data_IF_297789226335
#
_entry.id   IF_297789226335
#
_cell.length_a   1.000
_cell.length_b   1.000
_cell.length_c   1.000
_cell.angle_alpha   90.00
_cell.angle_beta   90.00
_cell.angle_gamma   90.00
#
_symmetry.space_group_name_H-M   'P 1'
#
loop_
_entity.id
_entity.type
_entity.pdbx_description
1 polymer ?
#
# COMPACT_ATOMS: atom_id res chain seq x y z
N UNK A 1 -20.94 42.43 12.81
CA UNK A 1 -21.28 42.35 11.02
C UNK A 1 -20.05 41.41 11.11
N UNK A 2 -20.38 39.83 11.15
CA UNK A 2 -19.46 38.97 10.79
C UNK A 2 -19.99 38.03 9.16
N UNK A 3 -19.15 38.45 8.29
CA UNK A 3 -18.70 38.51 6.80
C UNK A 3 -19.38 36.63 6.69
N UNK A 4 -20.12 36.29 6.20
CA UNK A 4 -20.04 34.92 5.90
C UNK A 4 -19.13 34.41 4.77
N UNK A 5 -17.87 33.74 4.66
CA UNK A 5 -17.30 33.70 3.52
C UNK A 5 -18.15 32.65 2.88
N UNK A 6 -18.56 32.74 1.73
CA UNK A 6 -18.76 31.78 1.10
C UNK A 6 -17.54 31.37 -0.28
N UNK A 7 -17.85 30.19 0.46
CA UNK A 7 -16.59 29.44 -0.58
C UNK A 7 -17.13 28.97 -2.15
N UNK A 8 -16.58 29.24 -3.05
CA UNK A 8 -16.82 29.31 -4.66
C UNK A 8 -17.08 28.02 -5.04
N UNK A 9 -17.26 26.73 -4.89
CA UNK A 9 -17.20 25.91 -5.90
C UNK A 9 -17.46 25.56 -7.14
N UNK A 10 -16.50 26.00 -8.21
CA UNK A 10 -17.07 25.65 -9.77
C UNK A 10 -16.87 23.95 -9.73
N UNK A 11 -18.54 23.65 -10.00
CA UNK A 11 -18.40 22.04 -10.51
C UNK A 11 -19.28 22.26 -11.77
N UNK A 12 -18.13 21.47 -12.63
CA UNK A 12 -18.51 21.35 -13.65
C UNK A 12 -20.08 20.15 -13.49
N UNK A 13 -21.10 21.04 -13.82
CA UNK A 13 -22.00 20.14 -13.85
C UNK A 13 -22.59 19.78 -15.10
N UNK A 14 -22.62 18.10 -16.10
CA UNK A 14 -23.03 18.03 -17.18
C UNK A 14 -24.88 18.24 -17.02
N UNK A 15 -25.15 19.58 -18.44
CA UNK A 15 -26.69 19.37 -18.42
C UNK A 15 -27.41 20.76 -17.92
N UNK A 16 -27.50 20.95 -16.86
CA UNK A 16 -28.33 21.91 -16.26
C UNK A 16 -27.90 23.01 -15.26
N UNK A 17 -27.07 22.88 -14.64
CA UNK A 17 -26.84 23.70 -13.89
C UNK A 17 -25.48 24.62 -13.92
N UNK A 18 -25.41 26.25 -13.71
CA UNK A 18 -23.89 26.88 -14.26
C UNK A 18 -22.95 27.12 -13.06
N UNK A 19 -23.60 27.65 -12.13
CA UNK A 19 -23.13 27.63 -10.84
C UNK A 19 -23.81 26.61 -9.43
N UNK A 20 -23.25 26.31 -8.53
CA UNK A 20 -23.52 26.26 -7.05
C UNK A 20 -22.65 26.78 -5.87
N UNK A 21 -23.95 26.85 -4.93
CA UNK A 21 -23.43 27.98 -3.75
C UNK A 21 -23.68 27.32 -2.98
N UNK A 22 -22.68 26.40 -1.74
CA UNK A 22 -22.77 25.58 -0.69
C UNK A 22 -22.72 26.60 0.52
N UNK A 23 -24.27 26.56 1.12
CA UNK A 23 -24.59 26.98 2.46
C UNK A 23 -24.18 25.93 3.14
N UNK A 24 -24.17 25.87 4.61
CA UNK A 24 -23.97 25.69 6.02
C UNK A 24 -24.79 23.80 5.70
N UNK A 25 -25.65 24.46 5.58
CA UNK A 25 -26.41 22.69 4.80
C UNK A 25 -26.89 22.50 3.82
N UNK A 26 -27.12 23.30 2.79
CA UNK A 26 -27.95 23.23 1.92
C UNK A 26 -27.10 24.01 0.43
N UNK A 27 -27.35 23.24 -0.51
CA UNK A 27 -26.74 23.65 -2.08
C UNK A 27 -27.98 24.53 -2.85
N UNK A 28 -27.47 25.73 -3.29
CA UNK A 28 -28.36 26.42 -4.03
C UNK A 28 -27.77 26.22 -5.45
N UNK A 29 -28.40 25.86 -6.47
CA UNK A 29 -28.09 25.52 -8.37
C UNK A 29 -28.58 27.00 -8.59
N UNK A 30 -28.27 27.04 -9.86
CA UNK A 30 -28.69 28.28 -10.85
C UNK A 30 -28.84 27.66 -12.24
N UNK A 31 -29.62 27.82 -12.88
CA UNK A 31 -29.55 27.27 -14.11
C UNK A 31 -29.00 27.48 -15.36
N UNK A 32 -28.51 28.70 -15.43
CA UNK A 32 -27.84 29.81 -16.52
C UNK A 32 -27.35 30.68 -15.43
N UNK A 33 -26.01 31.38 -16.18
CA UNK A 33 -24.74 32.38 -15.72
C UNK A 33 -25.76 33.52 -15.38
N UNK A 34 -27.40 34.05 -15.83
CA UNK A 34 -27.71 35.20 -16.05
C UNK A 34 -29.44 34.97 -15.35
N UNK A 35 -29.57 33.86 -14.75
CA UNK A 35 -30.95 33.92 -14.24
C UNK A 35 -30.91 33.62 -12.65
N UNK A 36 -31.43 34.45 -11.99
CA UNK A 36 -31.25 34.92 -10.81
C UNK A 36 -32.68 34.77 -9.98
N UNK A 37 -33.68 34.04 -11.04
CA UNK A 37 -35.38 33.76 -10.71
C UNK A 37 -35.43 32.42 -10.76
N UNK A 38 -34.47 31.59 -11.14
CA UNK A 38 -34.58 30.23 -10.94
C UNK A 38 -33.27 29.52 -10.09
N UNK A 39 -33.68 29.49 -8.73
CA UNK A 39 -32.80 28.86 -7.57
C UNK A 39 -33.70 27.81 -6.97
N UNK A 40 -33.02 26.72 -7.24
CA UNK A 40 -33.06 25.03 -6.52
C UNK A 40 -32.60 25.40 -5.30
N UNK A 41 -32.81 24.27 -4.29
CA UNK A 41 -32.44 24.63 -2.90
C UNK A 41 -32.48 22.99 -2.83
N UNK A 42 -31.44 22.25 -2.50
CA UNK A 42 -30.95 20.98 -2.52
C UNK A 42 -30.53 20.97 -0.97
N UNK A 43 -30.91 19.85 0.00
CA UNK A 43 -30.07 19.39 1.12
C UNK A 43 -28.69 18.93 0.64
N UNK A 44 -27.17 19.33 1.30
CA UNK A 44 -25.78 18.98 0.95
C UNK A 44 -25.99 17.93 0.77
N UNK A 45 -26.39 16.99 1.22
CA UNK A 45 -26.76 15.44 1.01
C UNK A 45 -27.25 14.88 0.32
N UNK A 46 -28.09 15.48 -0.67
CA UNK A 46 -29.44 15.70 -2.02
C UNK A 46 -28.15 15.86 -3.21
N UNK A 47 -27.50 16.76 -3.03
CA UNK A 47 -26.59 17.03 -3.56
C UNK A 47 -25.28 16.47 -4.00
N UNK A 48 -24.76 16.27 -2.76
CA UNK A 48 -23.85 15.05 -3.14
C UNK A 48 -23.77 13.82 -3.47
N UNK A 49 -25.30 13.28 -3.03
CA UNK A 49 -25.89 11.99 -3.83
C UNK A 49 -26.52 11.54 -5.12
N UNK A 50 -26.67 13.52 -5.83
CA UNK A 50 -27.32 13.39 -7.31
C UNK A 50 -26.03 13.77 -8.55
N UNK A 51 -25.08 14.49 -7.67
CA UNK A 51 -24.38 15.76 -8.50
C UNK A 51 -22.82 15.41 -8.70
N UNK A 52 -22.12 15.52 -7.20
CA UNK A 52 -21.13 14.61 -6.93
C UNK A 52 -20.43 12.99 -7.77
N UNK A 53 -21.44 12.55 -7.09
CA UNK A 53 -21.23 11.04 -7.40
C UNK A 53 -21.16 10.74 -8.58
N UNK A 54 -22.02 11.63 -9.81
CA UNK A 54 -21.65 10.83 -10.77
C UNK A 54 -20.05 11.18 -11.63
N UNK A 55 -19.32 12.32 -11.38
CA UNK A 55 -18.19 12.55 -11.74
C UNK A 55 -16.97 11.86 -10.54
N UNK A 56 -16.97 11.89 -9.57
CA UNK A 56 -16.43 11.48 -8.52
C UNK A 56 -16.62 10.03 -8.89
N UNK A 57 -17.86 9.28 -9.23
CA UNK A 57 -17.33 7.77 -8.97
C UNK A 57 -16.89 7.25 -10.60
N UNK A 58 -16.71 7.94 -11.67
CA UNK A 58 -15.90 7.03 -12.53
C UNK A 58 -14.31 7.56 -12.35
N UNK A 59 -13.78 8.02 -11.21
CA UNK A 59 -12.35 8.41 -10.93
C UNK A 59 -11.49 7.87 -9.38
N UNK A 60 -12.81 7.28 -8.61
CA UNK A 60 -12.60 6.90 -7.89
C UNK A 60 -12.10 5.37 -7.66
N UNK A 61 -10.36 5.20 -6.90
CA UNK A 61 -9.97 3.58 -6.62
C UNK A 61 -11.04 3.08 -5.79
N UNK A 62 -11.28 1.97 -6.64
CA UNK A 62 -11.82 1.09 -5.68
C UNK A 62 -10.92 -0.29 -5.09
N UNK A 63 -9.92 0.01 -5.24
CA UNK A 63 -8.66 -1.40 -4.61
C UNK A 63 -7.33 -0.69 -4.20
N UNK A 64 -7.14 -1.41 -3.21
CA UNK A 64 -5.57 -1.06 -2.80
C UNK A 64 -4.81 -2.05 -2.72
N UNK A 65 -3.80 -2.04 -3.01
CA UNK A 65 -2.49 -3.21 -3.47
C UNK A 65 -1.56 -2.96 -2.10
N UNK A 66 -1.49 -3.63 -1.48
CA UNK A 66 -0.41 -3.02 -0.47
C UNK A 66 0.72 -3.83 -0.70
N UNK A 67 2.58 -3.44 -0.21
CA UNK A 67 3.57 -4.57 0.30
C UNK A 67 2.87 -4.38 1.75
N UNK A 68 4.02 -5.49 2.23
CA UNK A 68 3.64 -6.56 3.46
C UNK A 68 4.70 -5.86 4.34
N UNK A 69 5.95 -6.02 4.40
CA UNK A 69 7.30 -6.32 5.15
C UNK A 69 7.70 -4.54 5.33
N UNK A 70 7.63 -3.73 6.17
CA UNK A 70 7.43 -2.25 6.24
C UNK A 70 6.20 -1.32 5.65
N UNK A 71 5.44 -1.84 4.89
CA UNK A 71 4.15 -1.02 5.06
C UNK A 71 3.38 -1.63 6.18
N UNK A 72 2.65 -2.92 5.93
CA UNK A 72 1.50 -3.05 7.00
C UNK A 72 1.84 -3.62 8.16
N UNK A 73 3.11 -4.54 8.29
CA UNK A 73 3.76 -5.07 9.03
C UNK A 73 5.15 -4.62 9.46
N UNK A 74 5.67 -4.21 10.62
CA UNK A 74 6.73 -4.36 11.27
C UNK A 74 7.75 -5.71 11.64
N UNK A 75 8.76 -6.28 10.71
CA UNK A 75 9.07 -7.49 10.60
C UNK A 75 10.63 -7.28 10.56
N UNK A 76 10.92 -6.67 10.93
CA UNK A 76 12.62 -6.40 10.86
C UNK A 76 13.59 -7.03 12.06
N UNK A 77 12.99 -7.32 13.33
CA UNK A 77 13.51 -7.72 14.58
C UNK A 77 13.87 -9.21 14.01
N UNK A 78 12.10 -10.07 13.42
CA UNK A 78 12.55 -11.39 13.20
C UNK A 78 13.31 -11.75 11.75
N UNK A 79 13.44 -10.84 10.80
CA UNK A 79 14.21 -11.32 10.10
C UNK A 79 15.67 -10.88 10.50
N UNK A 80 16.12 -9.59 11.21
CA UNK A 80 17.45 -10.32 11.98
C UNK A 80 18.15 -11.17 12.85
N UNK A 81 16.84 -11.24 13.20
CA UNK A 81 16.60 -12.59 14.42
C UNK A 81 17.07 -13.91 13.47
N UNK A 82 16.26 -14.17 12.16
CA UNK A 82 16.61 -15.50 11.84
C UNK A 82 17.88 -15.39 10.88
N UNK A 83 18.53 -13.99 10.72
CA UNK A 83 19.73 -13.85 9.91
C UNK A 83 20.60 -14.38 10.82
N UNK A 84 20.88 -13.36 11.80
CA UNK A 84 21.54 -13.84 13.09
C UNK A 84 21.72 -15.71 13.80
N UNK A 85 20.72 -15.77 13.56
CA UNK A 85 20.69 -17.31 13.76
C UNK A 85 21.65 -18.64 12.76
N UNK A 86 21.06 -18.23 11.34
CA UNK A 86 21.83 -18.79 10.79
C UNK A 86 22.87 -18.43 10.40
N UNK A 87 23.92 -17.26 10.56
CA UNK A 87 25.03 -16.99 10.85
C UNK A 87 25.99 -17.47 11.53
N UNK A 88 25.42 -17.16 12.88
CA UNK A 88 25.97 -17.97 14.23
C UNK A 88 26.00 -19.29 13.94
N UNK A 89 24.89 -19.71 13.58
CA UNK A 89 25.40 -21.64 13.18
C UNK A 89 26.07 -22.03 12.39
N UNK A 90 26.45 -20.91 11.34
CA UNK A 90 27.75 -21.29 10.36
C UNK A 90 29.04 -20.58 10.52
N UNK A 91 29.07 -20.26 11.93
CA UNK A 91 30.11 -19.15 12.39
C UNK A 91 30.66 -18.19 12.00
N UNK A 92 29.74 -17.17 11.30
CA UNK A 92 30.22 -15.95 10.71
C UNK A 92 29.33 -15.07 11.50
N UNK A 93 29.85 -13.24 11.72
CA UNK A 93 29.61 -12.53 11.72
C UNK A 93 27.86 -12.29 12.15
N UNK A 94 27.57 -11.65 12.89
CA UNK A 94 26.35 -11.30 12.92
C UNK A 94 25.83 -9.70 12.51
N UNK A 95 24.84 -9.34 11.89
CA UNK A 95 24.50 -8.19 11.43
C UNK A 95 23.45 -7.37 12.38
N UNK A 96 23.74 -6.04 12.47
CA UNK A 96 23.29 -4.75 13.35
C UNK A 96 21.50 -4.83 12.91
N UNK A 97 21.05 -4.29 13.19
CA UNK A 97 19.33 -3.73 12.40
C UNK A 97 19.62 -3.45 11.52
N UNK A 98 20.20 -1.91 11.57
CA UNK A 98 20.29 -1.33 10.36
C UNK A 98 21.10 -2.11 9.58
N UNK A 99 21.83 -2.69 9.24
CA UNK A 99 22.57 -3.73 7.97
C UNK A 99 21.15 -4.90 7.52
N UNK A 100 20.45 -5.15 8.21
CA UNK A 100 19.52 -6.20 7.92
C UNK A 100 18.66 -5.21 7.24
N UNK A 101 17.98 -3.86 7.63
CA UNK A 101 17.07 -2.87 7.28
C UNK A 101 17.79 -2.41 5.57
N UNK A 102 18.85 -2.38 5.72
CA UNK A 102 19.18 -2.12 4.13
C UNK A 102 19.39 -3.11 3.47
N UNK A 103 19.51 -4.62 3.34
CA UNK A 103 19.35 -5.88 2.48
C UNK A 103 18.20 -6.07 2.52
N UNK A 104 16.83 -5.86 3.50
CA UNK A 104 15.39 -6.35 2.77
C UNK A 104 14.58 -5.78 1.92
N UNK A 105 13.83 -5.98 0.89
CA UNK A 105 13.10 -5.63 0.30
C UNK A 105 13.41 -6.51 -1.66
N UNK A 106 13.97 -7.07 -1.55
CA UNK A 106 14.33 -8.15 -2.94
C UNK A 106 14.08 -9.68 -2.39
N UNK A 107 13.55 -10.07 -1.45
CA UNK A 107 13.65 -11.27 -0.94
C UNK A 107 14.74 -12.11 0.06
N UNK A 108 14.21 -13.17 0.69
CA UNK A 108 15.15 -13.70 1.47
C UNK A 108 16.42 -14.25 1.17
N UNK A 109 16.59 -14.96 -0.20
CA UNK A 109 17.56 -15.11 -1.13
C UNK A 109 18.89 -13.58 -1.02
N UNK A 110 18.16 -12.56 -1.27
CA UNK A 110 18.67 -11.83 -1.92
C UNK A 110 19.25 -10.91 -0.13
N UNK A 111 18.15 -11.30 0.67
CA UNK A 111 18.56 -10.58 2.33
C UNK A 111 20.26 -11.48 2.78
N UNK A 112 19.90 -12.74 2.47
CA UNK A 112 21.24 -13.69 2.94
C UNK A 112 22.58 -13.42 2.08
N UNK A 113 21.77 -13.52 0.81
CA UNK A 113 23.47 -12.98 -0.13
C UNK A 113 24.02 -11.74 0.69
N UNK A 114 23.17 -10.72 0.76
CA UNK A 114 24.13 -9.81 1.57
C UNK A 114 24.26 -9.80 2.56
N UNK A 115 23.81 -10.26 3.70
CA UNK A 115 24.12 -10.78 5.21
C UNK A 115 25.47 -11.77 5.31
N UNK A 116 25.59 -12.68 4.13
CA UNK A 116 26.35 -13.66 4.15
C UNK A 116 27.97 -13.03 3.76
N UNK A 117 29.16 -13.11 4.33
CA UNK A 117 30.01 -12.75 3.94
C UNK A 117 31.03 -13.39 2.40
N UNK A 118 31.18 -12.93 1.85
CA UNK A 118 30.94 -13.09 0.08
C UNK A 118 30.05 -13.55 -0.40
N UNK A 119 28.64 -13.20 0.04
CA UNK A 119 27.69 -13.48 -0.51
C UNK A 119 27.08 -14.98 -0.87
N UNK A 120 26.81 -15.06 -2.05
CA UNK A 120 26.36 -16.88 -2.51
C UNK A 120 27.43 -17.29 -3.51
N UNK A 121 28.92 -16.53 -3.26
CA UNK A 121 29.78 -17.59 -3.71
C UNK A 121 30.71 -17.96 -2.27
N UNK A 122 30.06 -17.41 -1.00
CA UNK A 122 30.23 -18.72 0.08
C UNK A 122 30.37 -19.88 -0.09
N UNK A 123 31.50 -21.06 0.52
CA UNK A 123 30.96 -22.40 0.37
C UNK A 123 30.06 -22.82 1.23
N UNK A 124 29.37 -22.08 2.07
CA UNK A 124 28.56 -22.61 3.18
C UNK A 124 27.35 -21.88 3.39
N UNK A 125 26.86 -21.08 2.20
CA UNK A 125 25.65 -20.21 1.63
C UNK A 125 24.46 -21.30 1.59
N UNK A 126 24.14 -22.10 0.91
CA UNK A 126 23.00 -22.84 0.60
C UNK A 126 22.71 -23.42 2.47
N UNK A 127 23.72 -23.84 2.83
CA UNK A 127 23.84 -24.25 3.93
C UNK A 127 22.98 -23.23 5.34
N UNK A 128 23.61 -21.80 4.84
CA UNK A 128 23.48 -20.98 6.08
C UNK A 128 21.77 -20.54 5.44
N UNK A 129 21.63 -20.49 4.41
CA UNK A 129 19.90 -19.77 3.71
C UNK A 129 19.17 -21.44 4.07
N UNK A 130 19.78 -22.21 4.40
CA UNK A 130 18.82 -22.98 4.51
C UNK A 130 17.95 -23.19 5.71
N UNK A 131 18.89 -22.47 7.43
CA UNK A 131 19.33 -22.56 8.81
C UNK A 131 18.20 -21.47 8.55
N UNK A 132 18.54 -20.47 7.89
CA UNK A 132 17.81 -19.35 8.06
C UNK A 132 16.21 -19.91 7.93
N UNK A 133 16.19 -20.02 6.65
CA UNK A 133 14.46 -20.50 6.70
C UNK A 133 13.60 -21.60 7.45
N UNK A 134 14.44 -22.49 8.25
CA UNK A 134 13.92 -23.40 9.09
C UNK A 134 13.74 -22.82 10.24
N UNK A 135 14.76 -21.48 10.36
CA UNK A 135 14.21 -20.85 11.75
C UNK A 135 13.38 -19.86 11.15
N UNK A 136 13.44 -18.92 10.61
CA UNK A 136 12.29 -18.23 9.92
C UNK A 136 10.88 -18.48 10.09
N UNK A 137 10.58 -19.14 9.57
CA UNK A 137 9.24 -20.39 9.52
C UNK A 137 9.10 -20.90 10.62
N UNK A 138 9.19 -21.23 11.65
CA UNK A 138 8.85 -21.12 13.00
C UNK A 138 8.62 -19.35 13.67
N UNK A 139 9.56 -18.57 13.91
CA UNK A 139 9.82 -17.44 14.13
C UNK A 139 9.66 -16.50 13.62
N UNK A 140 8.99 -16.24 12.32
CA UNK A 140 8.55 -15.24 11.45
C UNK A 140 7.49 -13.96 12.29
N UNK A 141 7.56 -14.19 13.32
CA UNK A 141 5.83 -13.47 13.71
C UNK A 141 6.20 -13.25 15.62
N UNK A 142 7.12 -13.68 15.97
CA UNK A 142 7.51 -13.62 17.31
C UNK A 142 7.92 -12.03 17.58
N UNK A 143 8.26 -10.90 17.22
CA UNK A 143 8.20 -9.43 17.21
C UNK A 143 7.17 -8.46 16.32
N UNK A 144 7.00 -9.60 15.06
CA UNK A 144 5.99 -8.52 13.71
C UNK A 144 5.05 -8.56 14.15
N UNK A 145 4.64 -7.40 14.04
CA UNK A 145 3.07 -6.47 14.49
C UNK A 145 3.45 -5.15 13.91
N UNK A 146 1.34 -4.98 12.79
CA UNK A 146 0.79 -3.98 12.26
C UNK A 146 2.04 -2.87 13.17
N UNK A 147 1.72 -1.69 12.18
CA UNK A 147 2.28 -0.75 12.63
C UNK A 147 1.25 0.12 12.85
N UNK A 148 1.01 1.70 13.70
CA UNK A 148 -0.19 2.24 14.45
C UNK A 148 -0.54 2.81 13.51
N UNK A 149 -1.75 2.58 13.75
CA UNK A 149 -2.92 3.25 13.22
C UNK A 149 -3.52 2.07 11.33
N UNK A 150 -2.79 1.02 11.10
CA UNK A 150 -3.04 0.05 9.94
C UNK A 150 -4.15 -0.55 10.50
N UNK A 151 -4.61 -0.78 11.24
CA UNK A 151 -5.77 -1.52 11.57
C UNK A 151 -6.82 -0.83 11.67
N UNK A 152 -7.02 0.41 12.06
CA UNK A 152 -7.81 1.35 11.59
C UNK A 152 -8.23 2.04 9.73
N UNK A 153 -7.15 2.09 9.53
CA UNK A 153 -7.00 2.09 7.99
C UNK A 153 -7.88 1.29 7.29
N UNK A 154 -7.21 -0.40 7.51
CA UNK A 154 -8.23 -1.32 7.05
C UNK A 154 -9.62 -1.68 7.16
N UNK A 155 -10.13 -0.95 8.36
CA UNK A 155 -11.79 -0.97 8.48
C UNK A 155 -12.27 -0.13 8.15
N UNK A 156 -11.20 1.27 7.95
CA UNK A 156 -12.43 2.62 7.15
C UNK A 156 -12.42 1.70 6.01
N UNK A 157 -11.43 1.30 5.16
CA UNK A 157 -11.21 1.07 3.80
C UNK A 157 -12.48 -0.10 3.51
N UNK A 158 -12.69 -1.00 4.38
CA UNK A 158 -13.93 -2.33 4.37
C UNK A 158 -14.64 -1.27 4.29
N UNK A 159 -15.11 -0.51 5.31
CA UNK A 159 -16.23 0.37 5.32
C UNK A 159 -16.86 1.04 4.28
N UNK A 160 -15.55 1.74 3.50
CA UNK A 160 -15.67 2.60 2.11
C UNK A 160 -15.88 1.24 1.11
N UNK A 161 -15.88 0.09 1.05
CA UNK A 161 -15.93 -1.00 0.05
C UNK A 161 -14.76 -0.79 -0.80
N UNK A 162 -13.41 -0.49 -0.33
CA UNK A 162 -12.41 -0.66 -0.85
C UNK A 162 -11.64 -1.99 -0.71
N UNK A 163 -11.18 -2.51 -1.71
CA UNK A 163 -11.15 -4.14 -1.77
C UNK A 163 -9.73 -3.84 -1.20
N UNK A 164 -9.25 -4.69 -0.97
CA UNK A 164 -7.65 -5.21 -0.30
C UNK A 164 -6.98 -6.72 -0.96
N UNK A 165 -5.48 -6.25 -1.11
CA UNK A 165 -4.68 -7.02 -1.42
C UNK A 165 -3.40 -6.86 -1.10
N UNK A 166 -2.73 -7.66 -0.67
CA UNK A 166 -1.21 -7.84 -0.17
C UNK A 166 -0.40 -8.39 -1.36
N UNK A 167 0.85 -8.08 -1.77
CA UNK A 167 1.76 -8.47 -2.90
C UNK A 167 3.28 -7.96 -2.26
N UNK A 168 3.56 -9.51 -1.99
CA UNK A 168 4.90 -9.04 -1.05
C UNK A 168 6.17 -9.78 -2.01
N UNK A 169 7.53 -9.77 -1.69
CA UNK A 169 8.95 -10.68 -1.81
C UNK A 169 8.87 -11.63 -0.87
N UNK A 170 8.22 -12.01 0.13
CA UNK A 170 8.41 -12.59 1.00
C UNK A 170 7.87 -14.24 0.84
N UNK A 171 8.32 -14.98 0.88
CA UNK A 171 7.83 -16.23 0.89
C UNK A 171 6.34 -16.64 0.93
N UNK A 172 5.57 -17.12 0.06
CA UNK A 172 4.23 -16.83 -0.19
C UNK A 172 3.62 -17.44 1.20
N UNK A 173 3.87 -18.87 1.47
CA UNK A 173 3.20 -19.69 3.18
C UNK A 173 3.53 -18.54 4.11
N UNK A 174 4.50 -17.77 4.04
CA UNK A 174 4.59 -16.89 5.48
C UNK A 174 3.67 -15.94 5.01
N UNK A 175 3.51 -14.84 3.66
CA UNK A 175 2.57 -13.92 3.30
C UNK A 175 1.61 -14.70 3.90
N UNK A 176 0.54 -15.69 3.51
CA UNK A 176 -0.66 -16.05 4.09
C UNK A 176 -0.94 -16.34 5.35
N UNK A 177 0.09 -17.54 5.79
CA UNK A 177 0.43 -17.21 7.52
C UNK A 177 0.23 -15.71 8.18
N UNK A 178 0.82 -14.77 7.81
CA UNK A 178 0.84 -13.59 8.39
C UNK A 178 -0.75 -12.89 8.21
N UNK A 179 -1.04 -12.81 7.00
CA UNK A 179 -2.37 -12.25 6.45
C UNK A 179 -3.57 -13.37 7.35
N UNK A 180 -3.22 -14.39 7.44
CA UNK A 180 -4.61 -15.16 8.37
C UNK A 180 -4.55 -14.85 9.90
N UNK A 181 -3.25 -14.02 9.71
CA UNK A 181 -3.48 -13.84 11.71
C UNK A 181 -3.82 -12.76 12.42
N UNK A 182 -3.10 -11.38 11.00
CA UNK A 182 -3.65 -10.34 11.07
C UNK A 182 -4.61 -9.61 10.45
N UNK A 183 -4.73 -9.58 8.76
CA UNK A 183 -5.81 -9.79 8.06
C UNK A 183 -6.73 -10.46 7.10
N UNK A 184 -7.27 -11.53 7.72
CA UNK A 184 -7.98 -12.23 7.55
C UNK A 184 -9.34 -11.89 7.02
N UNK A 185 -10.01 -11.06 7.64
CA UNK A 185 -11.03 -10.36 7.32
C UNK A 185 -10.90 -8.68 6.57
N UNK A 186 -10.28 -8.72 5.76
CA UNK A 186 -9.66 -7.67 4.95
C UNK A 186 -9.55 -7.62 3.82
N UNK A 187 -8.24 -8.48 3.25
CA UNK A 187 -7.76 -8.92 2.31
C UNK A 187 -8.62 -10.08 1.32
N UNK A 188 -8.80 -9.80 0.42
CA UNK A 188 -9.22 -10.29 -0.90
C UNK A 188 -8.63 -11.31 -1.43
N UNK A 189 -7.24 -10.79 -1.83
CA UNK A 189 -5.51 -11.73 -1.84
C UNK A 189 -4.59 -11.89 -0.99
N UNK A 190 -3.76 -12.77 -0.87
CA UNK A 190 -2.56 -12.71 -0.26
C UNK A 190 -1.71 -13.45 -0.89
N UNK A 191 -0.47 -12.89 -1.37
CA UNK A 191 0.32 -13.27 -2.34
C UNK A 191 1.96 -12.69 -2.41
N UNK A 192 2.83 -14.19 -2.20
CA UNK A 192 4.04 -13.80 -1.65
C UNK A 192 4.44 -14.33 -3.13
N UNK A 193 5.84 -14.54 -2.85
CA UNK A 193 7.04 -14.71 -3.94
C UNK A 193 6.15 -16.54 -4.30
N UNK A 194 6.30 -16.47 -5.61
CA UNK A 194 6.33 -17.60 -6.54
C UNK A 194 6.74 -18.14 -7.49
N UNK A 195 7.99 -17.75 -7.39
CA UNK A 195 8.63 -17.67 -8.88
C UNK A 195 9.07 -19.71 -9.35
N UNK A 196 8.72 -20.66 -8.29
CA UNK A 196 8.66 -22.21 -8.57
C UNK A 196 7.61 -21.84 -9.58
N UNK A 197 5.91 -21.29 -9.50
CA UNK A 197 5.16 -21.60 -10.42
C UNK A 197 4.96 -20.96 -11.87
N UNK A 198 6.61 -20.18 -11.86
CA UNK A 198 6.67 -19.50 -13.20
C UNK A 198 6.10 -17.18 -12.89
N UNK A 199 5.36 -17.40 -11.70
CA UNK A 199 4.75 -15.94 -11.69
C UNK A 199 5.98 -14.79 -10.75
N UNK A 200 6.77 -14.10 -11.51
CA UNK A 200 8.07 -13.39 -11.50
C UNK A 200 7.71 -12.99 -10.54
N UNK A 201 8.14 -11.74 -8.94
CA UNK A 201 8.56 -11.25 -7.73
C UNK A 201 8.94 -10.09 -8.17
N UNK A 202 7.99 -9.35 -7.07
CA UNK A 202 8.42 -7.68 -7.45
C UNK A 202 10.19 -7.46 -8.02
N UNK A 203 10.60 -6.15 -8.74
CA UNK A 203 9.40 -5.29 -9.73
C UNK A 203 8.63 -5.92 -10.99
N UNK A 204 8.74 -7.67 -11.19
CA UNK A 204 7.73 -7.33 -12.07
C UNK A 204 6.48 -7.41 -12.08
N UNK A 205 5.46 -7.11 -12.71
CA UNK A 205 3.88 -7.47 -12.53
C UNK A 205 3.50 -7.98 -12.58
N UNK A 206 3.85 -9.19 -12.28
CA UNK A 206 3.09 -10.63 -12.44
C UNK A 206 2.26 -10.63 -11.09
N UNK A 207 2.65 -10.61 -9.88
CA UNK A 207 2.17 -10.96 -8.37
C UNK A 207 0.91 -9.34 -8.45
N UNK A 208 0.98 -7.86 -9.28
CA UNK A 208 0.11 -7.34 -9.18
C UNK A 208 -0.92 -7.99 -10.02
N UNK A 209 -0.69 -8.27 -11.40
CA UNK A 209 -1.65 -8.41 -11.92
C UNK A 209 -2.34 -9.93 -11.70
N UNK A 210 -2.15 -10.59 -10.60
CA UNK A 210 -2.85 -11.66 -10.35
C UNK A 210 -3.40 -11.05 -8.98
N UNK A 211 -3.15 -10.50 -8.39
CA UNK A 211 -3.89 -9.88 -7.24
C UNK A 211 -5.45 -8.91 -7.63
N UNK A 212 -5.04 -8.25 -9.15
CA UNK A 212 -5.87 -7.06 -9.88
C UNK A 212 -7.05 -8.28 -10.20
N UNK A 213 -6.79 -8.99 -10.72
CA UNK A 213 -7.67 -10.16 -11.19
C UNK A 213 -8.24 -10.72 -9.62
N UNK A 214 -7.78 -10.99 -9.36
CA UNK A 214 -8.58 -11.47 -8.31
C UNK A 214 -9.37 -10.30 -7.32
N UNK A 215 -9.25 -9.51 -6.89
CA UNK A 215 -9.81 -8.08 -6.89
C UNK A 215 -11.05 -7.95 -7.90
N UNK A 216 -10.78 -8.56 -8.87
CA UNK A 216 -11.96 -7.96 -10.28
C UNK A 216 -11.76 -6.17 -10.30
N UNK A 217 -10.59 -6.11 -10.44
CA UNK A 217 -10.79 -4.58 -10.70
C UNK A 217 -9.55 -4.04 -11.57
N UNK A 218 -9.85 -3.15 -12.79
CA UNK A 218 -8.25 -2.67 -13.77
C UNK A 218 -7.38 -1.94 -12.49
N UNK A 219 -6.43 -1.58 -13.55
CA UNK A 219 -5.33 -1.05 -12.86
C UNK A 219 -5.60 0.38 -13.07
N UNK A 220 -6.81 1.28 -13.57
CA UNK A 220 -7.22 2.23 -13.16
C UNK A 220 -7.51 2.90 -12.07
N UNK A 221 -8.11 1.67 -11.77
CA UNK A 221 -9.12 1.54 -10.24
C UNK A 221 -8.30 1.35 -9.36
N UNK A 222 -7.06 0.70 -9.41
CA UNK A 222 -6.33 0.67 -8.03
C UNK A 222 -5.09 1.69 -7.78
N UNK A 223 -4.79 1.07 -6.41
CA UNK A 223 -3.59 2.08 -5.95
C UNK A 223 -2.53 0.72 -5.56
N UNK A 224 -1.19 1.06 -5.52
CA UNK A 224 -0.10 0.53 -4.77
C UNK A 224 0.42 1.19 -3.70
N UNK A 225 0.43 0.82 -2.40
CA UNK A 225 1.20 1.20 -1.00
C UNK A 225 2.61 0.41 -1.25
N UNK A 226 3.60 1.07 -0.91
CA UNK A 226 4.98 0.22 -0.71
C UNK A 226 6.03 2.03 0.09
N UNK A 227 6.85 0.81 0.88
CA UNK A 227 7.89 1.22 1.36
C UNK A 227 9.05 1.76 1.09
N UNK A 228 9.42 1.11 -0.26
CA UNK A 228 10.66 0.96 -0.83
C UNK A 228 10.57 1.34 -2.38
N UNK A 229 11.77 1.41 -2.87
CA UNK A 229 11.82 1.86 -4.32
C UNK A 229 11.96 0.34 -5.53
N UNK A 230 11.84 -0.81 -4.92
CA UNK A 230 10.80 -2.02 -5.39
C UNK A 230 9.26 -2.00 -5.46
N UNK A 231 9.00 -1.53 -4.50
CA UNK A 231 7.35 -0.99 -4.73
C UNK A 231 6.92 -0.03 -5.81
N UNK A 232 7.89 1.34 -5.89
CA UNK A 232 7.67 2.44 -6.87
C UNK A 232 8.04 1.83 -8.16
N UNK A 233 8.63 0.90 -8.73
CA UNK A 233 9.09 0.15 -9.59
C UNK A 233 7.83 -0.87 -9.68
N UNK A 234 7.41 -1.56 -8.92
CA UNK A 234 6.22 -2.30 -8.99
C UNK A 234 5.27 -1.71 -9.19
N UNK A 235 5.04 -0.62 -8.75
CA UNK A 235 3.56 0.11 -8.98
C UNK A 235 3.59 0.78 -10.79
N UNK A 236 4.94 1.14 -10.86
CA UNK A 236 5.68 1.57 -12.35
C UNK A 236 4.98 0.24 -13.25
N UNK A 237 5.65 -0.39 -13.21
CA UNK A 237 5.53 -1.56 -14.21
C UNK A 237 4.02 -2.53 -14.45
N UNK A 238 3.48 -2.16 -13.36
CA UNK A 238 1.72 -2.25 -13.20
C UNK A 238 1.09 -1.24 -13.33
N UNK A 239 1.65 -0.32 -14.06
CA UNK A 239 0.48 0.72 -14.43
C UNK A 239 -0.20 1.24 -13.48
N UNK A 240 0.12 1.09 -11.93
CA UNK A 240 -0.94 2.01 -10.91
C UNK A 240 -0.20 2.81 -10.20
N UNK A 241 -0.73 3.86 -9.71
CA UNK A 241 -0.40 4.90 -9.13
C UNK A 241 0.35 4.55 -7.79
N UNK A 242 1.30 5.01 -7.08
CA UNK A 242 2.22 4.41 -6.12
C UNK A 242 2.03 5.68 -4.57
N UNK A 243 1.63 5.13 -4.09
CA UNK A 243 1.35 5.43 -2.10
C UNK A 243 2.76 5.40 -1.55
N UNK A 244 4.29 6.10 -1.40
CA UNK A 244 4.66 5.85 -0.61
C UNK A 244 4.60 6.26 0.88
N UNK A 245 5.03 4.86 1.91
CA UNK A 245 5.10 5.33 3.22
C UNK A 245 6.19 5.37 3.84
N UNK A 246 6.52 6.63 4.94
CA UNK A 246 7.66 7.25 5.33
C UNK A 246 7.71 6.43 6.99
N UNK A 247 7.32 5.19 7.59
CA UNK A 247 7.55 5.19 8.61
C UNK A 247 8.11 3.42 8.53
N UNK A 248 8.24 3.05 7.15
CA UNK A 248 8.92 1.82 6.85
C UNK A 248 10.51 1.43 6.87
N UNK A 249 10.71 0.90 5.80
CA UNK A 249 12.33 0.68 6.04
C UNK A 249 13.49 1.43 4.88
N UNK A 250 13.00 2.44 4.43
CA UNK A 250 13.91 3.42 3.65
C UNK A 250 13.30 5.08 4.13
N UNK A 251 13.99 5.45 3.89
CA UNK A 251 13.96 7.07 4.31
C UNK A 251 13.67 8.10 3.22
N UNK A 252 12.82 9.11 3.56
CA UNK A 252 12.45 9.84 2.94
C UNK A 252 13.07 10.33 1.58
N UNK A 253 14.22 10.59 1.50
CA UNK A 253 15.38 11.01 0.68
C UNK A 253 15.35 10.00 -0.35
N UNK A 254 15.70 8.56 0.22
CA UNK A 254 16.00 7.72 -0.88
C UNK A 254 14.89 6.93 -1.51
N UNK A 255 13.69 7.48 -1.05
CA UNK A 255 12.45 6.92 -1.89
C UNK A 255 12.07 8.38 -2.79
N UNK A 256 12.41 9.59 -2.63
CA UNK A 256 12.19 10.53 -3.26
C UNK A 256 13.44 10.63 -4.62
N UNK A 257 14.03 10.40 -4.16
CA UNK A 257 15.57 9.43 -5.34
C UNK A 257 15.71 8.57 -6.44
N UNK A 258 14.53 7.43 -5.86
CA UNK A 258 14.08 6.66 -7.03
C UNK A 258 12.77 7.27 -7.22
N UNK A 259 11.76 8.05 -7.41
CA UNK A 259 10.88 8.29 -7.58
C UNK A 259 9.67 8.35 -7.44
N UNK A 260 9.59 8.34 -6.13
CA UNK A 260 8.07 8.54 -5.27
C UNK A 260 8.06 10.04 -5.11
N UNK A 261 6.62 10.00 -5.54
CA UNK A 261 5.56 10.87 -5.87
C UNK A 261 5.00 11.69 -5.21
N UNK A 262 3.88 10.53 -4.40
CA UNK A 262 3.31 10.13 -3.35
C UNK A 262 3.74 10.27 -1.91
N UNK A 263 3.57 10.58 -0.84
CA UNK A 263 4.55 10.18 0.45
C UNK A 263 3.41 10.61 0.95
N UNK A 264 2.96 9.41 2.38
CA UNK A 264 2.26 9.78 3.37
C UNK A 264 3.34 9.59 4.90
N UNK A 265 2.57 9.79 5.83
CA UNK A 265 3.61 9.71 7.08
C UNK A 265 2.75 9.35 8.08
N UNK A 266 1.42 9.46 7.70
CA UNK A 266 0.26 8.46 8.62
C UNK A 266 -0.62 7.69 7.86
N UNK A 267 -1.11 6.20 8.36
CA UNK A 267 -2.32 4.91 7.68
C UNK A 267 -3.28 6.08 6.91
N UNK A 268 -3.67 6.69 7.76
CA UNK A 268 -5.03 7.19 7.53
C UNK A 268 -4.92 8.67 6.40
N UNK A 269 -3.81 8.83 6.23
CA UNK A 269 -3.98 9.70 5.05
C UNK A 269 -3.83 9.11 3.66
N UNK A 270 -3.76 7.86 3.40
CA UNK A 270 -3.98 6.45 2.17
C UNK A 270 -5.54 6.83 1.82
N UNK A 271 -6.16 7.43 2.68
CA UNK A 271 -7.90 7.57 2.46
C UNK A 271 -8.34 9.28 1.31
N UNK A 272 -7.13 9.83 1.74
CA UNK A 272 -7.40 10.70 0.63
C UNK A 272 -6.82 10.33 -0.81
N UNK A 273 -6.48 9.28 -1.24
CA UNK A 273 -6.15 8.52 -2.35
C UNK A 273 -6.97 7.84 -2.92
N UNK A 274 -8.15 7.22 -2.32
CA UNK A 274 -9.31 6.75 -2.51
C UNK A 274 -10.81 6.58 -2.32
#
# INVERSE_FOLDING_TARGET
>A
MGGMAHAKVCIHVEEDFSRAFVLKHKVKLFKNNDDRNEAYMISKTEFEKTHIAKGEEENRKKAVVFDLDGTLLYTLEDLKNATNYALKQSGMPERTLDEVRRFVGNGVRLLMERAVPQGADNPKFEETFALFKEYYDVHCNDNTSPYDGIMELLEELKVRGIKMAIVSNKIDFAVKSLDKLYFKDYMTAAIGEMEEEGIRKKPAPDMVQKALKELGVTQDEAIYVGDSDVDIATAKNSGLECVSVTWGFRDVEFLKEHGATNLIDEPVELLNYV
#
